data_IF_126981982834
#
_entry.id   IF_126981982834
#
_cell.length_a   1.000
_cell.length_b   1.000
_cell.length_c   1.000
_cell.angle_alpha   90.00
_cell.angle_beta   90.00
_cell.angle_gamma   90.00
#
_symmetry.space_group_name_H-M   'P 1'
#
loop_
_entity.id
_entity.type
_entity.pdbx_description
1 polymer ?
#
# COMPACT_ATOMS: atom_id res chain seq x y z
N UNK A 1 -2.31 3.31 0.44
CA UNK A 1 -2.50 2.47 -0.83
C UNK A 1 -2.17 1.04 -1.10
N UNK A 2 -0.83 1.21 -1.24
CA UNK A 2 -0.02 0.09 -1.24
C UNK A 2 -0.78 -1.25 0.13
N UNK A 3 -0.55 -1.41 1.15
CA UNK A 3 -1.21 -1.77 2.48
C UNK A 3 -2.26 -2.31 2.60
N UNK A 4 -3.71 -1.41 1.67
CA UNK A 4 -4.73 -1.81 1.51
C UNK A 4 -4.95 -2.88 0.44
N UNK A 5 -4.19 -3.09 -0.64
CA UNK A 5 -4.20 -3.57 -2.06
C UNK A 5 -3.64 -5.08 -1.20
N UNK A 6 -2.03 -5.02 -0.39
CA UNK A 6 -1.82 -6.28 0.05
C UNK A 6 -2.74 -7.26 1.42
N UNK A 7 -3.37 -5.80 2.66
CA UNK A 7 -3.86 -7.10 3.47
C UNK A 7 -5.89 -6.82 3.22
N UNK A 8 -6.02 -6.65 2.30
CA UNK A 8 -7.89 -6.60 2.20
C UNK A 8 -8.33 -7.12 0.28
N UNK A 9 -8.94 -7.31 0.63
CA UNK A 9 -9.60 -7.67 -0.72
C UNK A 9 -10.32 -6.60 -1.37
N UNK A 10 -10.12 -5.49 -1.21
CA UNK A 10 -10.75 -4.33 -1.94
C UNK A 10 -10.19 -4.54 -3.60
N UNK A 11 -11.11 -4.23 -4.22
CA UNK A 11 -10.84 -3.74 -5.67
C UNK A 11 -9.97 -2.19 -5.99
N UNK A 12 -9.35 -2.05 -6.94
CA UNK A 12 -8.17 -1.51 -7.18
C UNK A 12 -9.18 0.29 -7.45
N UNK A 13 -10.21 0.27 -7.93
CA UNK A 13 -11.26 1.30 -7.77
C UNK A 13 -11.74 1.51 -6.44
N UNK A 14 -12.04 0.42 -5.63
CA UNK A 14 -12.65 1.00 -4.10
C UNK A 14 -11.58 1.77 -3.65
N UNK A 15 -10.43 0.94 -3.48
CA UNK A 15 -9.46 1.24 -2.66
C UNK A 15 -8.94 2.94 -3.06
N UNK A 16 -9.08 3.39 -4.50
CA UNK A 16 -9.32 4.56 -5.18
C UNK A 16 -10.41 5.82 -4.43
N UNK A 17 -11.15 5.18 -4.32
CA UNK A 17 -12.58 6.14 -4.02
C UNK A 17 -12.49 5.99 -2.08
N UNK A 18 -11.66 5.15 -1.62
CA UNK A 18 -11.13 5.34 -0.13
C UNK A 18 -10.56 6.78 0.37
N UNK A 19 -9.66 6.49 -0.92
CA UNK A 19 -8.44 7.72 -0.70
C UNK A 19 -8.57 8.84 -1.61
N UNK A 20 -9.98 9.26 -1.24
CA UNK A 20 -10.90 10.31 -1.45
C UNK A 20 -11.05 10.61 -3.09
N UNK A 21 -11.67 9.81 -3.51
CA UNK A 21 -11.98 9.09 -5.03
C UNK A 21 -10.85 9.26 -6.18
N UNK A 22 -9.64 9.05 -5.56
CA UNK A 22 -8.32 8.68 -6.88
C UNK A 22 -8.64 8.15 -7.57
N UNK A 23 -8.31 7.68 -9.06
CA UNK A 23 -8.71 7.14 -10.32
C UNK A 23 -7.57 5.76 -9.99
N UNK A 24 -8.09 4.90 -10.10
CA UNK A 24 -7.54 3.19 -9.78
C UNK A 24 -6.14 3.27 -10.15
N UNK A 25 -5.92 3.84 -11.35
CA UNK A 25 -3.90 4.37 -12.09
C UNK A 25 -2.91 4.87 -11.07
N UNK A 26 -4.09 5.47 -10.08
CA UNK A 26 -3.06 6.25 -8.93
C UNK A 26 -2.45 5.34 -8.03
N UNK A 27 -3.83 4.11 -7.88
CA UNK A 27 -3.50 3.06 -6.46
C UNK A 27 -2.45 2.32 -7.40
N UNK A 28 -2.31 1.65 -8.56
CA UNK A 28 -1.33 1.41 -9.03
C UNK A 28 0.06 1.52 -9.24
N UNK A 29 0.12 3.25 -9.31
CA UNK A 29 1.33 3.56 -8.96
C UNK A 29 1.59 3.68 -7.91
N UNK A 30 0.69 4.11 -7.37
CA UNK A 30 1.00 4.24 -5.37
C UNK A 30 1.98 2.67 -5.16
N UNK A 31 1.29 1.39 -5.45
CA UNK A 31 1.97 0.10 -5.08
C UNK A 31 3.13 -0.36 -5.85
N UNK A 32 3.42 0.55 -7.06
CA UNK A 32 4.25 0.24 -7.88
C UNK A 32 5.49 0.70 -7.32
N UNK A 33 5.41 2.05 -6.72
CA UNK A 33 6.14 3.10 -6.39
C UNK A 33 6.83 2.68 -4.70
N UNK A 34 6.14 2.23 -4.23
CA UNK A 34 6.66 1.15 -2.93
C UNK A 34 7.31 -0.17 -2.86
N UNK A 35 6.55 -0.76 -3.82
CA UNK A 35 7.45 -1.84 -3.96
C UNK A 35 8.70 -1.45 -4.53
N UNK A 36 9.24 -0.84 -5.17
CA UNK A 36 10.30 -0.44 -5.78
C UNK A 36 10.93 0.33 -4.82
N UNK A 37 10.71 1.23 -4.04
CA UNK A 37 11.38 2.24 -2.69
C UNK A 37 11.55 1.27 -2.08
N UNK A 38 11.09 0.05 -1.85
CA UNK A 38 11.14 -1.18 -0.79
C UNK A 38 12.45 -1.98 -1.12
N UNK A 39 12.83 -2.20 -2.53
CA UNK A 39 13.90 -2.85 -3.12
C UNK A 39 15.25 -1.74 -3.11
N UNK A 40 14.92 -0.51 -2.65
CA UNK A 40 16.03 0.30 -2.57
C UNK A 40 16.34 1.51 -1.37
N UNK A 41 15.52 0.88 -0.29
CA UNK A 41 15.40 1.65 0.89
C UNK A 41 15.26 0.89 1.99
N UNK A 42 16.44 -0.05 2.49
CA UNK A 42 15.99 -0.78 3.64
C UNK A 42 15.29 -0.33 4.89
N UNK A 43 15.43 0.97 4.83
CA UNK A 43 14.68 1.98 5.76
C UNK A 43 13.74 1.64 5.57
N UNK A 44 12.84 1.76 4.87
CA UNK A 44 11.58 2.09 4.03
C UNK A 44 10.55 0.82 4.53
N UNK A 45 11.44 -0.78 4.01
CA UNK A 45 10.95 -1.45 4.05
C UNK A 45 11.07 -2.19 5.36
N UNK A 46 11.75 -1.60 6.12
CA UNK A 46 11.88 -1.89 7.89
C UNK A 46 10.41 -1.25 8.28
N UNK A 47 9.93 -0.39 7.95
CA UNK A 47 9.02 0.73 8.92
C UNK A 47 7.78 -0.03 8.12
N UNK A 48 7.57 -0.25 6.80
CA UNK A 48 6.76 -1.18 5.86
C UNK A 48 6.28 -2.18 6.54
N UNK A 49 7.72 -3.26 6.85
CA UNK A 49 7.18 -4.77 7.39
C UNK A 49 6.59 -4.21 9.35
N UNK A 50 6.80 -2.95 10.10
CA UNK A 50 6.59 -2.96 11.41
C UNK A 50 4.94 -2.93 11.45
N UNK A 51 4.33 -1.61 10.11
CA UNK A 51 3.16 -1.31 10.32
C UNK A 51 2.44 -2.24 9.91
N UNK A 52 2.84 -3.57 8.90
CA UNK A 52 2.05 -4.61 8.95
C UNK A 52 1.84 -5.24 9.87
N UNK A 53 3.00 -5.56 10.85
CA UNK A 53 3.06 -6.50 11.97
C UNK A 53 2.31 -6.10 12.68
N UNK A 54 1.89 -4.68 13.15
CA UNK A 54 1.15 -3.67 14.01
C UNK A 54 -0.06 -3.94 13.52
N UNK A 55 -0.46 -4.28 12.18
CA UNK A 55 -2.05 -4.28 11.95
C UNK A 55 -2.38 -5.48 12.16
N UNK A 56 -1.63 -6.75 11.94
CA UNK A 56 -1.82 -8.20 11.97
C UNK A 56 -2.77 -7.89 13.32
N UNK A 57 -1.78 -7.43 14.42
CA UNK A 57 -1.22 -7.88 15.92
C UNK A 57 -3.02 -7.27 16.31
N UNK A 58 -3.81 -6.32 15.46
CA UNK A 58 -4.87 -5.55 15.92
C UNK A 58 -6.02 -6.67 15.44
#
# INVERSE_FOLDING_TARGET
MHLCRELTELSLPKIGEEFGGRDHTTVIHACEKIQHDMGTDPTLEANVKEIVERLKKA
#
